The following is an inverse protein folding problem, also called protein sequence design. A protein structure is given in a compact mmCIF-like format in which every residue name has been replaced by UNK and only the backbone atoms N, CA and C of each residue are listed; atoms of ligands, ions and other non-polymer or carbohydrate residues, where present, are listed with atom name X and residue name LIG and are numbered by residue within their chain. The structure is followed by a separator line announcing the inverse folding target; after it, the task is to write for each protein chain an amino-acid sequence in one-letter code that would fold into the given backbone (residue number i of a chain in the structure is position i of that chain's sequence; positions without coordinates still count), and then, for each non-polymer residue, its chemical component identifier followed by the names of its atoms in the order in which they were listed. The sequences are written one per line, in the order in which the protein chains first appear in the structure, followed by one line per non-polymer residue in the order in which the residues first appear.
data_IF_498254416958
#
_entry.id   IF_498254416958
#
_cell.length_a   1.000
_cell.length_b   1.000
_cell.length_c   1.000
_cell.angle_alpha   90.00
_cell.angle_beta   90.00
_cell.angle_gamma   90.00
#
_symmetry.space_group_name_H-M   'P 1'
#
loop_
_entity.id
_entity.type
_entity.pdbx_description
1 polymer ?
#
# COMPACT_ATOMS: atom_id res chain seq x y z
N UNK A 1 -7.80 -59.78 29.71
CA UNK A 1 -6.50 -59.96 29.70
C UNK A 1 -5.78 -59.83 28.49
N UNK A 2 -5.03 -58.74 27.89
CA UNK A 2 -3.81 -57.65 29.03
C UNK A 2 -3.92 -56.47 28.12
N UNK A 3 -3.19 -55.57 29.06
CA UNK A 3 -2.66 -54.67 28.32
C UNK A 3 -1.76 -53.96 29.55
N UNK A 4 -0.79 -53.19 29.50
CA UNK A 4 -0.45 -52.36 28.62
C UNK A 4 1.46 -52.49 27.56
N UNK A 5 2.17 -52.13 26.84
CA UNK A 5 3.47 -50.97 27.35
C UNK A 5 4.31 -50.36 26.13
N UNK A 6 4.77 -49.18 26.56
CA UNK A 6 5.32 -48.78 25.20
C UNK A 6 6.71 -48.46 25.23
N UNK A 7 7.92 -48.48 24.37
CA UNK A 7 9.19 -47.41 24.00
C UNK A 7 8.82 -47.02 22.74
N UNK A 8 9.84 -45.66 23.04
CA UNK A 8 10.13 -44.79 22.12
C UNK A 8 11.48 -44.90 21.73
N UNK A 9 11.98 -44.79 19.78
CA UNK A 9 12.95 -43.96 19.68
C UNK A 9 12.91 -42.55 18.88
N UNK A 10 13.51 -41.69 19.37
CA UNK A 10 13.71 -40.28 18.71
C UNK A 10 14.15 -40.64 16.77
N UNK A 11 13.17 -39.14 16.38
CA UNK A 11 13.36 -38.70 14.96
C UNK A 11 14.96 -37.87 14.64
N UNK A 12 15.38 -38.30 13.24
CA UNK A 12 16.75 -38.04 13.29
C UNK A 12 16.56 -36.62 12.37
N UNK A 13 16.56 -35.18 12.28
CA UNK A 13 16.09 -34.36 11.94
C UNK A 13 17.65 -33.81 10.67
N UNK A 14 17.58 -34.60 9.28
CA UNK A 14 19.02 -34.06 8.75
C UNK A 14 18.49 -32.66 8.13
N UNK A 15 18.85 -31.71 8.48
CA UNK A 15 18.48 -29.94 7.55
C UNK A 15 19.07 -30.27 6.19
N UNK A 16 18.80 -29.69 5.06
CA UNK A 16 19.37 -30.49 3.69
C UNK A 16 19.26 -28.58 3.11
N UNK A 17 19.57 -27.70 4.00
CA UNK A 17 19.72 -25.85 3.62
C UNK A 17 20.61 -25.58 2.56
N UNK A 18 20.95 -26.30 1.18
CA UNK A 18 22.04 -25.92 0.44
C UNK A 18 21.52 -25.96 -0.92
N UNK A 19 21.20 -25.08 -1.28
CA UNK A 19 20.56 -25.01 -2.89
C UNK A 19 20.39 -23.13 -3.31
N UNK A 20 20.02 -21.95 -2.28
CA UNK A 20 20.51 -20.69 -3.11
C UNK A 20 21.21 -20.29 -4.18
N UNK A 21 22.78 -20.62 -3.48
CA UNK A 21 23.71 -19.83 -4.46
C UNK A 21 23.62 -20.36 -6.18
N UNK A 22 23.57 -21.64 -6.02
CA UNK A 22 23.71 -21.99 -7.91
C UNK A 22 21.88 -21.65 -8.04
N UNK A 23 21.06 -21.52 -7.52
CA UNK A 23 19.86 -20.94 -8.50
C UNK A 23 19.90 -20.51 -8.97
N UNK A 24 20.57 -19.03 -7.83
CA UNK A 24 20.65 -17.71 -8.31
C UNK A 24 21.49 -17.11 -9.76
N UNK A 25 22.54 -18.19 -9.57
CA UNK A 25 23.40 -18.18 -10.99
C UNK A 25 22.58 -18.45 -12.15
N UNK A 26 22.27 -19.74 -11.93
CA UNK A 26 21.17 -20.34 -13.18
C UNK A 26 20.43 -19.35 -13.66
N UNK A 27 19.47 -18.04 -12.85
CA UNK A 27 18.62 -17.52 -13.00
C UNK A 27 19.36 -16.21 -13.79
N UNK A 28 20.51 -15.90 -13.08
CA UNK A 28 21.39 -14.85 -13.72
C UNK A 28 21.70 -15.45 -15.12
N UNK A 29 21.65 -16.23 -15.59
CA UNK A 29 22.48 -16.80 -16.59
C UNK A 29 21.29 -17.00 -17.39
N UNK A 30 20.15 -17.37 -17.35
CA UNK A 30 19.14 -17.21 -18.03
C UNK A 30 18.56 -15.97 -18.30
N UNK A 31 18.15 -14.77 -17.15
CA UNK A 31 18.21 -13.04 -17.81
C UNK A 31 19.19 -12.62 -18.75
N UNK A 32 20.53 -13.21 -18.80
CA UNK A 32 21.54 -12.79 -19.40
C UNK A 32 21.37 -13.42 -20.71
N UNK A 33 20.93 -14.32 -21.43
CA UNK A 33 20.60 -15.10 -22.30
C UNK A 33 19.53 -14.36 -23.58
N UNK A 34 18.70 -14.12 -22.30
CA UNK A 34 17.02 -13.03 -23.03
C UNK A 34 17.49 -12.26 -23.38
N UNK A 35 18.23 -11.19 -22.97
CA UNK A 35 18.58 -10.00 -23.21
C UNK A 35 19.35 -9.92 -24.37
N UNK A 36 20.50 -10.72 -24.11
CA UNK A 36 21.61 -11.51 -25.53
C UNK A 36 20.34 -11.70 -27.16
N UNK A 37 19.45 -12.43 -27.18
CA UNK A 37 18.59 -12.28 -27.49
C UNK A 37 18.27 -11.86 -28.33
N UNK A 38 17.20 -10.44 -27.16
CA UNK A 38 16.75 -9.69 -27.52
C UNK A 38 17.31 -8.58 -28.69
N UNK A 39 18.65 -8.58 -27.87
CA UNK A 39 19.72 -7.23 -28.91
C UNK A 39 19.94 -8.09 -30.17
N UNK A 40 19.79 -9.21 -30.60
CA UNK A 40 20.25 -9.97 -31.97
C UNK A 40 18.84 -9.46 -32.50
N UNK A 41 18.20 -8.82 -32.32
CA UNK A 41 16.54 -8.80 -33.00
C UNK A 41 16.61 -7.26 -33.20
N UNK A 42 17.23 -6.31 -33.55
CA UNK A 42 17.38 -4.65 -33.50
C UNK A 42 18.41 -4.65 -34.92
N UNK A 43 19.32 -5.50 -35.06
CA UNK A 43 20.48 -5.38 -36.25
C UNK A 43 19.68 -5.90 -37.73
N UNK A 44 18.54 -5.87 -38.58
CA UNK A 44 18.75 -5.56 -39.79
C UNK A 44 17.67 -4.38 -40.20
N UNK A 45 18.39 -3.72 -41.66
CA UNK A 45 17.58 -2.54 -42.26
C UNK A 45 16.32 -3.22 -42.83
N UNK A 46 16.01 -2.39 -43.21
CA UNK A 46 14.54 -2.49 -44.29
C UNK A 46 14.44 -0.95 -44.84
N UNK A 47 13.91 -1.04 -46.02
CA UNK A 47 13.88 0.42 -46.76
C UNK A 47 12.65 1.38 -46.37
N UNK A 48 13.03 2.74 -47.44
CA UNK A 48 11.72 3.53 -47.21
C UNK A 48 11.52 3.69 -48.49
N UNK A 49 10.21 4.15 -49.01
CA UNK A 49 9.86 5.52 -49.00
C UNK A 49 9.18 6.29 -48.06
N UNK A 50 9.65 7.77 -47.32
CA UNK A 50 8.65 8.85 -48.57
C UNK A 50 7.62 8.97 -48.98
N UNK A 51 6.74 10.24 -48.60
CA UNK A 51 7.32 11.66 -48.23
C UNK A 51 6.44 12.41 -47.31
N UNK A 52 6.89 13.85 -47.40
CA UNK A 52 5.69 15.11 -46.73
C UNK A 52 6.66 15.11 -45.02
N UNK A 53 6.80 16.09 -44.53
CA UNK A 53 6.87 17.76 -44.27
C UNK A 53 5.61 18.22 -43.62
N UNK A 54 5.52 19.19 -42.90
CA UNK A 54 7.28 20.18 -42.64
C UNK A 54 6.94 20.62 -41.47
N UNK A 55 7.83 21.43 -41.07
CA UNK A 55 7.97 22.21 -40.16
C UNK A 55 8.49 21.27 -38.72
N UNK A 56 8.77 21.91 -37.33
CA UNK A 56 9.69 23.41 -37.42
C UNK A 56 10.70 23.57 -36.33
N UNK A 57 11.60 24.95 -36.33
CA UNK A 57 12.68 24.82 -35.52
C UNK A 57 12.25 25.81 -34.36
N UNK A 58 12.55 26.39 -33.05
CA UNK A 58 13.00 27.41 -32.24
C UNK A 58 14.10 26.75 -31.32
N UNK A 59 15.54 27.31 -31.88
CA UNK A 59 16.71 27.28 -30.91
C UNK A 59 17.03 28.42 -30.07
N UNK A 60 17.27 28.35 -29.10
CA UNK A 60 17.91 29.85 -28.24
C UNK A 60 18.66 29.84 -27.48
N UNK A 61 20.36 30.12 -27.78
CA UNK A 61 20.88 30.11 -26.34
C UNK A 61 20.94 31.60 -26.39
N UNK A 62 21.62 31.52 -24.84
CA UNK A 62 22.27 32.39 -24.35
C UNK A 62 22.73 32.33 -23.40
N UNK A 63 23.95 33.27 -22.49
CA UNK A 63 25.19 32.10 -21.86
C UNK A 63 25.58 33.75 -20.83
N UNK A 64 26.93 33.45 -19.67
CA UNK A 64 27.68 33.78 -19.15
C UNK A 64 27.31 34.67 -17.66
N UNK A 65 28.04 34.52 -16.81
CA UNK A 65 28.34 34.77 -15.61
C UNK A 65 27.56 35.83 -14.73
N UNK A 66 27.50 35.45 -13.61
CA UNK A 66 28.11 36.05 -12.38
C UNK A 66 28.30 35.42 -11.26
N UNK A 67 29.43 36.13 -10.38
CA UNK A 67 29.70 35.42 -8.84
C UNK A 67 29.16 36.54 -8.29
N UNK A 68 29.04 35.15 -6.92
CA UNK A 68 29.38 35.43 -5.41
C UNK A 68 28.95 37.18 -4.72
N UNK A 69 28.38 36.76 -3.74
CA UNK A 69 28.27 37.96 -2.37
C UNK A 69 28.18 39.03 -2.15
N UNK A 70 27.25 39.28 -1.61
CA UNK A 70 27.39 40.15 -0.14
C UNK A 70 25.52 40.28 0.48
N UNK A 71 25.84 40.10 1.75
CA UNK A 71 24.45 40.52 2.48
C UNK A 71 23.96 41.75 3.48
N UNK A 72 23.22 42.01 3.98
CA UNK A 72 23.11 41.69 5.20
C UNK A 72 21.11 41.79 5.12
N UNK A 73 20.72 42.30 6.27
CA UNK A 73 20.97 42.62 7.66
C UNK A 73 19.46 42.00 8.38
N UNK A 74 19.32 41.49 9.75
CA UNK A 74 18.17 41.69 11.19
C UNK A 74 17.01 41.54 10.56
N UNK A 75 15.89 41.29 11.77
CA UNK A 75 16.05 41.54 13.42
C UNK A 75 15.48 40.61 13.96
N UNK A 76 16.08 40.40 15.25
CA UNK A 76 15.82 39.57 16.48
C UNK A 76 14.38 39.13 16.81
N UNK A 77 13.93 38.38 17.31
CA UNK A 77 13.57 38.70 19.00
C UNK A 77 14.28 37.12 19.67
N UNK A 78 14.07 36.79 21.36
CA UNK A 78 14.90 36.88 22.29
C UNK A 78 14.28 36.09 23.42
N UNK A 79 15.69 35.78 24.24
CA UNK A 79 15.46 35.02 25.53
C UNK A 79 15.32 33.59 25.03
N UNK A 80 16.24 32.02 25.79
CA UNK A 80 16.73 31.74 27.19
C UNK A 80 17.40 31.01 27.16
N UNK A 81 17.96 30.66 27.59
CA UNK A 81 19.16 31.09 28.71
C UNK A 81 19.74 29.71 29.97
N UNK A 82 21.32 29.96 29.96
CA UNK A 82 21.47 28.74 31.16
C UNK A 82 21.13 27.21 30.78
N UNK A 83 22.23 26.47 31.30
CA UNK A 83 23.54 26.60 31.72
C UNK A 83 24.41 25.20 31.71
N UNK A 84 25.89 25.08 31.36
CA UNK A 84 26.47 23.99 32.09
C UNK A 84 26.54 23.47 33.04
N UNK A 85 26.10 22.55 34.13
CA UNK A 85 26.37 22.32 35.34
C UNK A 85 27.05 21.02 35.48
N UNK A 86 28.09 21.19 36.15
CA UNK A 86 28.91 20.50 37.30
C UNK A 86 28.15 20.15 38.31
N UNK A 87 27.91 19.08 38.82
CA UNK A 87 27.70 18.22 40.43
C UNK A 87 28.63 17.65 41.09
N UNK A 88 29.58 18.14 42.06
CA UNK A 88 29.60 17.50 43.26
C UNK A 88 28.21 17.56 44.25
N UNK A 89 27.82 16.82 45.15
CA UNK A 89 28.61 16.04 46.46
C UNK A 89 27.69 14.90 46.65
N UNK A 90 28.52 13.91 47.88
CA UNK A 90 27.81 13.26 48.74
C UNK A 90 28.60 13.67 49.69
N UNK A 91 28.55 14.36 51.15
CA UNK A 91 29.33 14.08 52.50
C UNK A 91 28.65 13.53 53.39
N UNK A 92 29.07 12.40 53.93
CA UNK A 92 29.07 12.01 55.21
C UNK A 92 29.96 11.25 56.03
N UNK A 93 30.51 12.07 56.71
CA UNK A 93 31.00 11.80 58.05
C UNK A 93 32.62 12.79 58.91
N UNK A 94 31.91 13.13 59.58
CA UNK A 94 32.69 13.61 61.01
C UNK A 94 34.17 13.79 61.13
N UNK A 95 34.46 14.70 62.03
CA UNK A 95 35.22 14.67 62.83
C UNK A 95 37.43 14.88 62.10
N UNK A 96 38.25 15.59 62.36
CA UNK A 96 38.11 16.73 63.83
C UNK A 96 39.46 17.44 63.94
N UNK A 97 39.47 18.49 64.91
CA UNK A 97 40.68 19.46 64.89
C UNK A 97 41.06 20.37 64.19
N UNK A 98 40.98 21.38 63.87
CA UNK A 98 41.52 22.94 64.26
C UNK A 98 42.52 23.29 64.34
N UNK A 99 42.71 24.66 63.68
CA UNK A 99 43.08 25.82 64.75
C UNK A 99 44.70 26.49 63.61
N UNK A 100 44.62 27.94 63.38
CA UNK A 100 45.47 28.70 63.60
C UNK A 100 46.13 29.39 62.00
N UNK A 101 45.36 30.18 62.15
CA UNK A 101 46.35 31.07 60.93
C UNK A 101 47.75 31.59 61.30
N UNK A 102 48.74 32.11 60.23
CA UNK A 102 49.53 33.06 60.75
C UNK A 102 49.86 33.85 59.39
N UNK A 103 49.96 35.42 59.45
CA UNK A 103 50.46 35.91 58.49
C UNK A 103 52.00 36.25 58.67
N UNK A 104 53.23 36.37 57.36
CA UNK A 104 54.23 36.97 57.78
C UNK A 104 54.67 37.46 55.80
N UNK A 105 54.62 38.85 55.55
CA UNK A 105 55.01 39.15 54.64
C UNK A 105 56.40 38.63 54.40
N UNK A 106 57.42 38.59 53.37
CA UNK A 106 58.95 39.00 52.87
C UNK A 106 58.92 39.28 51.45
N UNK A 107 59.97 39.81 50.91
CA UNK A 107 60.38 40.30 49.51
C UNK A 107 60.49 39.52 48.44
N UNK A 108 60.76 40.42 47.19
CA UNK A 108 60.75 39.61 45.94
C UNK A 108 62.53 38.81 46.10
N UNK A 109 62.16 38.27 45.37
CA UNK A 109 63.48 37.18 44.86
C UNK A 109 63.63 37.34 43.40
N UNK A 110 64.11 37.40 42.63
CA UNK A 110 64.60 37.35 40.75
C UNK A 110 63.81 36.14 40.37
N UNK A 111 63.01 36.02 39.69
CA UNK A 111 63.24 34.27 38.97
C UNK A 111 64.21 34.22 38.36
N UNK A 112 64.88 33.51 37.79
CA UNK A 112 65.70 33.20 36.99
C UNK A 112 64.90 33.41 35.57
N UNK A 113 65.10 33.91 34.39
CA UNK A 113 64.72 33.54 33.00
C UNK A 113 64.82 31.86 32.71
N UNK A 114 64.08 31.19 33.14
CA UNK A 114 64.41 29.58 32.42
C UNK A 114 64.08 29.88 30.53
N UNK A 115 64.81 29.79 30.19
CA UNK A 115 65.21 29.60 28.71
C UNK A 115 64.68 28.28 28.71
N UNK A 116 63.25 28.39 28.06
CA UNK A 116 62.54 27.02 26.89
C UNK A 116 63.63 27.08 25.52
N UNK A 117 63.88 25.49 25.05
CA UNK A 117 64.02 25.25 23.63
C UNK A 117 62.96 25.72 22.75
N UNK A 118 62.99 27.14 22.56
CA UNK A 118 62.36 27.58 21.23
C UNK A 118 61.49 26.89 20.17
N UNK A 119 62.63 25.62 19.97
CA UNK A 119 61.74 24.57 18.65
C UNK A 119 61.16 23.07 19.23
N UNK A 120 60.62 22.87 20.24
CA UNK A 120 60.03 21.38 20.03
C UNK A 120 58.67 22.14 19.67
N UNK A 121 58.21 21.57 18.65
CA UNK A 121 57.57 21.06 17.89
C UNK A 121 56.66 20.78 18.40
N UNK A 122 55.40 21.07 18.90
CA UNK A 122 54.19 19.95 19.22
C UNK A 122 54.19 19.12 18.14
N UNK A 123 54.06 18.07 18.15
CA UNK A 123 53.81 16.99 17.12
C UNK A 123 52.12 16.58 17.55
N UNK A 124 51.34 17.17 16.79
CA UNK A 124 50.21 17.07 17.31
C UNK A 124 50.25 14.90 16.40
N UNK A 125 49.78 13.95 17.07
CA UNK A 125 49.93 12.87 16.49
C UNK A 125 48.99 12.89 15.24
N UNK A 126 49.75 12.51 14.21
CA UNK A 126 49.14 12.31 12.62
C UNK A 126 47.99 12.03 12.90
N UNK A 127 46.97 12.24 11.65
CA UNK A 127 45.46 11.57 12.06
C UNK A 127 46.02 10.47 10.74
N UNK A 128 46.20 9.58 11.94
CA UNK A 128 46.24 8.22 11.08
C UNK A 128 44.94 7.68 10.59
N UNK A 129 44.89 7.74 8.79
CA UNK A 129 43.84 7.52 7.94
C UNK A 129 43.50 6.22 8.11
N UNK A 130 43.44 5.68 9.30
CA UNK A 130 42.83 4.29 9.79
C UNK A 130 41.81 3.24 8.22
N UNK A 131 42.83 2.39 7.71
CA UNK A 131 42.02 1.57 7.03
C UNK A 131 41.09 1.35 7.35
N UNK A 132 40.64 0.59 8.42
CA UNK A 132 39.13 0.47 9.24
C UNK A 132 38.21 1.83 8.65
N UNK A 133 38.13 3.12 8.90
CA UNK A 133 37.33 4.66 8.17
C UNK A 133 37.11 4.04 6.45
N UNK A 134 38.03 4.11 6.25
CA UNK A 134 37.72 3.67 4.84
C UNK A 134 37.12 2.48 4.34
N UNK A 135 36.90 1.00 5.04
CA UNK A 135 36.94 -0.37 5.07
C UNK A 135 35.07 -0.04 5.83
N UNK A 136 34.56 1.15 6.87
CA UNK A 136 33.51 1.78 6.77
C UNK A 136 32.82 1.73 5.96
N UNK A 137 33.59 2.91 5.62
CA UNK A 137 32.72 3.92 4.31
C UNK A 137 32.75 2.94 3.31
N UNK A 138 32.92 2.29 2.39
CA UNK A 138 32.89 0.76 2.01
C UNK A 138 31.78 0.37 1.97
N UNK A 139 31.88 -0.02 3.34
CA UNK A 139 30.45 -1.32 3.72
C UNK A 139 29.25 -0.95 4.02
N UNK A 140 29.61 1.09 4.26
CA UNK A 140 28.16 1.74 4.41
C UNK A 140 27.73 2.04 2.80
N UNK A 141 28.90 2.28 1.74
CA UNK A 141 28.39 2.72 0.61
C UNK A 141 27.73 1.04 -0.36
N UNK A 142 28.50 -0.10 0.20
CA UNK A 142 27.99 -1.24 -0.51
C UNK A 142 26.01 -1.48 0.53
N UNK A 143 26.18 -1.32 1.50
CA UNK A 143 24.70 -1.27 2.14
C UNK A 143 23.93 -0.09 1.23
N UNK A 144 24.36 0.63 0.91
CA UNK A 144 23.58 1.95 0.28
C UNK A 144 23.17 1.31 -1.07
N UNK A 145 24.54 0.67 -1.70
CA UNK A 145 23.78 0.41 -2.84
C UNK A 145 22.82 -0.94 -3.00
N UNK A 146 23.00 -2.23 -1.69
CA UNK A 146 22.05 -2.94 -1.76
C UNK A 146 20.72 -2.39 -1.22
N UNK A 147 20.63 -1.13 -0.37
CA UNK A 147 18.85 -0.41 -0.57
C UNK A 147 18.69 0.25 -1.30
N UNK A 148 19.78 0.75 -2.12
CA UNK A 148 19.12 1.21 -3.85
C UNK A 148 18.38 0.21 -4.77
N UNK A 149 19.45 -0.92 -4.67
CA UNK A 149 19.14 -2.06 -5.59
C UNK A 149 17.64 -2.47 -5.12
N UNK A 150 17.44 -2.42 -3.68
CA UNK A 150 16.26 -3.31 -3.35
C UNK A 150 15.08 -2.58 -3.58
N UNK A 151 15.37 -1.21 -3.49
CA UNK A 151 13.96 -0.16 -3.94
C UNK A 151 14.10 -0.43 -5.38
N UNK A 152 15.14 0.03 -6.21
CA UNK A 152 14.59 -0.13 -7.68
C UNK A 152 13.64 -1.49 -7.92
N UNK A 153 13.97 -2.45 -7.34
CA UNK A 153 12.97 -3.64 -7.53
C UNK A 153 11.89 -3.11 -7.10
N UNK A 154 11.70 -3.12 -6.26
CA UNK A 154 10.35 -2.45 -5.49
C UNK A 154 9.24 -1.95 -6.67
N UNK A 155 9.74 -0.59 -7.26
CA UNK A 155 9.43 -0.13 -7.99
C UNK A 155 8.74 -0.57 -9.18
N UNK A 156 10.10 -1.17 -9.75
CA UNK A 156 10.21 -2.36 -11.09
C UNK A 156 8.37 -2.80 -10.79
N UNK A 157 8.46 -3.35 -9.39
CA UNK A 157 7.24 -4.65 -9.06
C UNK A 157 5.43 -4.00 -9.60
N UNK A 158 5.77 -2.71 -8.84
CA UNK A 158 4.56 -1.85 -8.70
C UNK A 158 4.64 -1.04 -10.36
N UNK A 159 5.30 -0.31 -10.60
CA UNK A 159 5.09 -0.11 -12.46
C UNK A 159 4.63 -1.11 -13.08
N UNK A 160 4.93 -2.60 -13.26
CA UNK A 160 4.24 -3.50 -13.61
C UNK A 160 2.93 -3.63 -13.60
N UNK A 161 2.23 -3.17 -12.46
CA UNK A 161 0.92 -3.05 -12.03
C UNK A 161 -0.35 -1.88 -12.34
N UNK A 162 0.62 -0.96 -13.01
CA UNK A 162 0.14 0.60 -13.03
C UNK A 162 -0.89 1.13 -12.08
N UNK A 163 -0.79 1.00 -10.81
CA UNK A 163 -1.45 0.82 -9.67
C UNK A 163 -1.93 2.79 -9.32
N UNK A 164 -1.31 3.26 -10.36
CA UNK A 164 -1.04 4.80 -10.10
C UNK A 164 -1.80 5.01 -11.04
N UNK A 165 -2.15 4.35 -12.58
CA UNK A 165 -3.98 5.04 -13.21
C UNK A 165 -4.55 4.38 -12.57
N UNK A 166 -4.43 3.16 -12.03
CA UNK A 166 -5.94 2.38 -11.15
C UNK A 166 -6.39 3.59 -10.24
N UNK A 167 -5.67 4.20 -8.95
CA UNK A 167 -6.17 5.16 -8.63
C UNK A 167 -6.70 6.21 -9.06
N UNK A 168 -6.08 7.10 -10.13
CA UNK A 168 -6.14 8.21 -10.86
C UNK A 168 -8.11 7.45 -11.38
N UNK A 169 -7.89 6.78 -12.12
CA UNK A 169 -9.26 5.89 -12.54
C UNK A 169 -10.21 5.84 -11.49
N UNK A 170 -9.79 5.38 -10.46
CA UNK A 170 -11.14 5.09 -9.15
C UNK A 170 -11.60 6.57 -8.52
N UNK A 171 -10.95 7.51 -8.72
CA UNK A 171 -10.81 9.14 -8.36
C UNK A 171 -11.99 9.58 -8.95
N UNK A 172 -12.10 9.09 -10.40
CA UNK A 172 -12.83 9.75 -11.43
C UNK A 172 -14.14 9.42 -11.39
N UNK A 173 -13.98 7.50 -11.52
CA UNK A 173 -15.54 7.14 -11.83
C UNK A 173 -16.32 6.80 -10.50
N UNK A 174 -15.72 6.75 -9.37
CA UNK A 174 -16.12 6.44 -7.88
C UNK A 174 -15.98 7.50 -7.08
N UNK A 175 -17.44 8.11 -7.08
CA UNK A 175 -18.04 9.09 -6.58
C UNK A 175 -18.01 9.06 -4.87
N UNK A 176 -17.90 9.69 -3.43
CA UNK A 176 -18.16 9.76 -2.27
C UNK A 176 -17.97 8.50 -1.68
N UNK A 177 -16.57 8.10 -2.04
CA UNK A 177 -16.17 6.52 -1.60
C UNK A 177 -14.58 6.33 -1.13
N UNK A 178 -14.04 7.83 -1.09
CA UNK A 178 -12.90 8.42 -1.45
C UNK A 178 -11.82 7.63 -0.56
N UNK A 179 -12.25 7.40 1.05
CA UNK A 179 -11.14 6.17 1.81
C UNK A 179 -11.50 5.39 1.31
N UNK A 180 -12.23 4.31 0.90
CA UNK A 180 -12.23 3.11 0.46
C UNK A 180 -11.68 3.00 -0.49
N UNK A 181 -11.05 3.64 -1.69
CA UNK A 181 -10.63 3.98 -2.50
C UNK A 181 -8.97 3.80 -1.98
N UNK A 182 -8.68 5.20 -1.49
CA UNK A 182 -7.45 5.37 -0.74
C UNK A 182 -6.62 3.49 0.10
N UNK A 183 -7.94 3.18 0.40
CA UNK A 183 -7.72 1.76 1.64
C UNK A 183 -7.92 0.25 0.64
N UNK A 184 -8.27 0.23 -0.85
CA UNK A 184 -7.85 -0.47 -1.72
C UNK A 184 -6.93 -0.37 -2.41
N UNK A 185 -6.16 0.47 -2.60
CA UNK A 185 -5.16 1.08 -3.72
C UNK A 185 -3.91 0.65 -2.34
N UNK A 186 -4.00 1.51 -1.39
CA UNK A 186 -2.85 1.25 -0.35
C UNK A 186 -2.91 -0.56 0.02
N UNK A 187 -3.61 -1.29 0.08
CA UNK A 187 -3.51 -2.60 0.28
C UNK A 187 -3.17 -3.32 -0.87
N UNK A 188 -3.39 -2.92 -2.48
CA UNK A 188 -2.64 -3.54 -3.38
C UNK A 188 -1.06 -2.81 -3.61
N UNK A 189 -1.33 -1.79 -3.12
CA UNK A 189 0.35 -1.27 -3.43
C UNK A 189 1.15 -2.16 -2.60
N UNK A 190 0.80 -2.43 -1.25
CA UNK A 190 1.91 -2.96 -0.08
C UNK A 190 2.05 -4.88 -0.63
N UNK A 191 1.13 -5.15 -0.91
CA UNK A 191 0.53 -6.48 -1.12
C UNK A 191 1.95 -6.95 -2.62
N UNK A 192 1.29 -5.91 -3.89
CA UNK A 192 2.61 -6.27 -4.86
C UNK A 192 3.54 -5.40 -5.30
N UNK A 193 4.19 -5.22 -4.01
CA UNK A 193 5.56 -4.73 -3.49
C UNK A 193 6.33 -5.80 -3.45
N UNK A 194 5.80 -6.83 -2.84
CA UNK A 194 6.49 -8.07 -2.45
C UNK A 194 6.24 -9.14 -3.21
N UNK A 195 6.81 -9.92 -3.24
CA UNK A 195 7.50 -11.72 -4.36
C UNK A 195 7.15 -13.00 -3.29
N UNK A 196 6.67 -12.27 -1.90
CA UNK A 196 6.27 -13.79 -1.18
C UNK A 196 5.72 -13.39 0.07
N UNK A 197 4.13 -13.54 0.30
CA UNK A 197 3.22 -13.38 1.44
C UNK A 197 2.82 -14.78 1.69
N UNK A 198 2.44 -14.44 3.26
CA UNK A 198 2.17 -15.62 4.06
C UNK A 198 0.76 -15.95 4.21
N UNK A 199 -0.12 -14.99 3.06
CA UNK A 199 -1.27 -15.25 3.07
C UNK A 199 -1.67 -14.60 1.70
N UNK A 200 -2.77 -15.30 1.21
CA UNK A 200 -3.01 -13.90 0.00
C UNK A 200 -4.04 -12.90 0.54
N UNK A 201 -3.92 -11.92 -0.41
CA UNK A 201 -4.48 -10.82 -0.39
C UNK A 201 -6.44 -11.05 -0.46
N UNK A 202 -6.80 -10.65 0.31
CA UNK A 202 -8.33 -11.25 0.18
C UNK A 202 -8.93 -9.86 1.03
N UNK A 203 -9.45 -9.11 0.48
CA UNK A 203 -10.30 -7.68 0.42
C UNK A 203 -11.79 -8.34 0.08
N UNK A 204 -12.35 -6.96 1.44
CA UNK A 204 -13.89 -7.48 1.12
C UNK A 204 -14.58 -6.07 1.25
N UNK A 205 -15.24 -5.69 0.31
CA UNK A 205 -15.93 -4.69 -0.28
C UNK A 205 -17.57 -4.81 0.35
N UNK A 206 -17.70 -4.09 2.02
CA UNK A 206 -18.74 -3.71 2.62
C UNK A 206 -19.61 -2.78 2.64
N UNK A 207 -20.90 -3.06 2.12
CA UNK A 207 -21.92 -1.81 1.90
C UNK A 207 -23.24 -1.90 1.66
N UNK A 208 -23.79 -0.97 2.11
CA UNK A 208 -25.57 -0.96 1.55
C UNK A 208 -25.28 -1.15 -0.30
N UNK A 209 -26.64 -1.19 -0.86
CA UNK A 209 -26.68 -1.22 -2.43
C UNK A 209 -26.70 -0.22 -2.94
N UNK A 210 -26.09 0.04 -3.80
CA UNK A 210 -25.91 1.38 -4.59
C UNK A 210 -25.21 2.43 -4.64
N UNK A 211 -23.88 1.91 -4.00
CA UNK A 211 -23.35 3.01 -3.44
C UNK A 211 -21.49 2.44 -4.46
N UNK A 212 -21.51 1.71 -5.28
CA UNK A 212 -20.42 1.26 -5.77
C UNK A 212 -20.05 -0.04 -6.19
N UNK A 213 -20.00 -0.74 -4.74
CA UNK A 213 -19.06 -1.46 -4.95
C UNK A 213 -18.64 -2.50 -6.10
N UNK A 214 -19.95 -3.05 -6.93
CA UNK A 214 -19.65 -3.70 -7.87
C UNK A 214 -18.81 -3.03 -9.02
N UNK A 215 -19.42 -1.58 -9.28
CA UNK A 215 -19.07 -1.07 -10.30
C UNK A 215 -17.05 -0.50 -9.99
N UNK A 216 -16.59 -0.49 -8.72
CA UNK A 216 -14.85 -0.53 -8.26
C UNK A 216 -14.59 -2.58 -8.41
N UNK A 217 -15.23 -3.29 -8.43
CA UNK A 217 -15.03 -4.42 -9.10
C UNK A 217 -14.74 -4.67 -10.44
N UNK A 218 -15.40 -3.52 -11.12
CA UNK A 218 -15.31 -3.51 -13.17
C UNK A 218 -14.73 -2.90 -13.20
N UNK A 219 -14.42 -1.72 -12.75
CA UNK A 219 -12.83 -0.52 -12.81
C UNK A 219 -11.56 -2.02 -12.47
N UNK A 220 -11.96 -2.11 -11.34
CA UNK A 220 -10.79 -3.25 -10.86
C UNK A 220 -10.54 -4.12 -12.29
N UNK A 221 -11.34 -4.90 -12.46
CA UNK A 221 -11.41 -6.43 -13.74
C UNK A 221 -10.69 -5.35 -14.98
N UNK A 222 -11.23 -4.75 -15.26
CA UNK A 222 -10.82 -3.58 -16.59
C UNK A 222 -9.35 -2.58 -16.63
N UNK A 223 -9.12 -2.52 -15.69
CA UNK A 223 -7.38 -2.50 -14.96
C UNK A 223 -6.52 -4.03 -15.40
N UNK A 224 -6.89 -4.81 -14.34
CA UNK A 224 -5.79 -5.49 -14.22
C UNK A 224 -6.38 -6.71 -15.71
N UNK A 225 -7.64 -6.64 -16.40
CA UNK A 225 -7.09 -7.21 -18.14
C UNK A 225 -6.22 -6.52 -18.92
N UNK A 226 -6.43 -5.00 -18.90
CA UNK A 226 -5.48 -4.44 -19.84
C UNK A 226 -3.89 -4.39 -19.29
N UNK A 227 -3.53 -5.04 -18.28
CA UNK A 227 -2.14 -5.09 -17.84
C UNK A 227 -1.96 -6.56 -18.14
N UNK A 228 -2.80 -7.22 -17.62
CA UNK A 228 -2.01 -8.54 -17.76
C UNK A 228 -2.61 -9.68 -18.60
N UNK A 229 -4.02 -9.48 -19.64
CA UNK A 229 -5.04 -10.07 -20.48
C UNK A 229 -5.40 -10.50 -19.64
N UNK A 230 -6.81 -10.97 -20.56
CA UNK A 230 -7.85 -11.48 -20.11
C UNK A 230 -7.85 -12.40 -18.98
N UNK A 231 -6.84 -13.64 -19.49
CA UNK A 231 -6.69 -15.17 -18.55
C UNK A 231 -6.32 -15.00 -17.33
N UNK A 232 -6.42 -14.09 -16.64
CA UNK A 232 -5.83 -14.14 -15.13
C UNK A 232 -7.00 -13.29 -13.90
N UNK A 233 -7.86 -12.53 -14.89
CA UNK A 233 -8.81 -11.63 -14.02
C UNK A 233 -10.07 -12.26 -14.18
N UNK A 234 -10.56 -13.38 -13.18
CA UNK A 234 -12.02 -14.02 -13.10
C UNK A 234 -12.67 -13.28 -12.40
N UNK A 235 -14.20 -13.00 -13.02
CA UNK A 235 -15.18 -11.97 -12.61
C UNK A 235 -16.40 -13.04 -12.17
N UNK A 236 -16.52 -13.35 -10.73
CA UNK A 236 -17.77 -14.77 -10.34
C UNK A 236 -18.85 -13.76 -10.19
N UNK A 237 -19.67 -13.71 -10.80
CA UNK A 237 -21.14 -13.18 -10.13
C UNK A 237 -21.94 -14.42 -9.30
N UNK A 238 -22.06 -14.87 -8.50
CA UNK A 238 -23.01 -15.61 -8.05
C UNK A 238 -24.33 -16.28 -8.56
N UNK A 239 -25.03 -15.53 -9.46
CA UNK A 239 -26.53 -15.55 -9.53
C UNK A 239 -26.35 -16.26 -10.88
N UNK A 240 -24.78 -15.85 -11.62
CA UNK A 240 -24.81 -15.92 -13.43
C UNK A 240 -23.93 -17.57 -12.94
N UNK A 241 -23.08 -17.80 -11.93
CA UNK A 241 -22.45 -19.00 -12.33
C UNK A 241 -23.16 -19.99 -11.55
N UNK A 242 -23.63 -19.76 -10.43
CA UNK A 242 -24.57 -21.11 -9.44
C UNK A 242 -25.87 -20.87 -9.29
N UNK A 243 -26.83 -20.72 -10.49
CA UNK A 243 -28.14 -20.13 -10.49
C UNK A 243 -28.85 -21.13 -9.72
N UNK A 244 -30.07 -20.69 -9.12
CA UNK A 244 -30.76 -21.24 -8.08
C UNK A 244 -31.26 -22.52 -8.75
N UNK A 245 -30.98 -23.96 -8.18
CA UNK A 245 -31.49 -25.30 -8.92
C UNK A 245 -30.30 -25.70 -9.19
N UNK A 246 -29.35 -25.60 -9.64
CA UNK A 246 -28.05 -26.36 -10.00
C UNK A 246 -27.28 -26.60 -8.01
N UNK A 247 -26.79 -27.80 -8.16
CA UNK A 247 -26.16 -28.75 -6.70
C UNK A 247 -24.94 -27.97 -6.45
N UNK A 248 -25.29 -27.02 -5.32
CA UNK A 248 -24.12 -26.39 -4.93
C UNK A 248 -22.40 -27.35 -5.11
N UNK A 249 -22.48 -28.54 -4.80
CA UNK A 249 -21.21 -29.24 -5.37
C UNK A 249 -20.62 -29.49 -6.47
N UNK A 250 -21.68 -29.18 -7.62
CA UNK A 250 -21.24 -28.46 -8.66
C UNK A 250 -20.41 -27.45 -9.17
N UNK A 251 -21.26 -26.69 -8.55
CA UNK A 251 -20.55 -25.06 -7.96
C UNK A 251 -19.02 -24.84 -7.26
N UNK A 252 -18.81 -26.01 -6.69
CA UNK A 252 -17.83 -25.89 -5.98
C UNK A 252 -16.45 -26.73 -6.27
N UNK A 253 -16.79 -27.62 -7.25
CA UNK A 253 -16.00 -28.12 -8.31
C UNK A 253 -16.02 -27.27 -9.43
N UNK A 254 -16.69 -26.61 -9.68
CA UNK A 254 -16.30 -25.86 -11.04
C UNK A 254 -15.03 -24.43 -10.36
N UNK A 255 -15.78 -23.78 -9.50
CA UNK A 255 -15.41 -22.74 -8.69
C UNK A 255 -13.77 -22.56 -8.12
N UNK A 256 -13.77 -24.46 -7.72
CA UNK A 256 -12.34 -24.80 -7.35
C UNK A 256 -11.21 -25.12 -8.32
N UNK A 257 -12.20 -25.83 -9.10
CA UNK A 257 -11.03 -26.14 -10.78
C UNK A 257 -10.68 -24.87 -11.01
N UNK A 258 -11.58 -24.19 -11.44
CA UNK A 258 -11.37 -22.46 -12.58
C UNK A 258 -10.36 -22.08 -11.08
N UNK A 259 -10.59 -21.80 -9.78
CA UNK A 259 -9.33 -20.98 -9.32
C UNK A 259 -7.93 -21.45 -9.28
N UNK A 260 -7.73 -23.24 -9.39
CA UNK A 260 -6.43 -23.62 -9.48
C UNK A 260 -6.27 -23.90 -11.02
N UNK A 261 -6.93 -24.20 -11.67
CA UNK A 261 -6.58 -23.99 -13.39
C UNK A 261 -6.06 -22.29 -13.37
N UNK A 262 -6.11 -20.92 -12.93
CA UNK A 262 -5.75 -19.91 -13.09
C UNK A 262 -4.80 -19.16 -11.98
N UNK A 263 -4.48 -20.13 -11.13
CA UNK A 263 -3.33 -20.04 -10.23
C UNK A 263 -2.25 -20.53 -10.82
N UNK A 264 -2.70 -21.80 -11.14
CA UNK A 264 -1.31 -22.94 -11.98
C UNK A 264 -0.66 -22.32 -13.20
N UNK A 265 -1.35 -21.23 -13.90
CA UNK A 265 -1.16 -21.01 -15.27
C UNK A 265 -0.38 -19.62 -14.64
N UNK A 266 -0.54 -18.55 -13.48
CA UNK A 266 -0.20 -17.31 -13.11
C UNK A 266 0.90 -17.45 -12.84
N UNK A 267 1.52 -18.70 -12.08
CA UNK A 267 2.75 -19.35 -11.70
C UNK A 267 3.88 -19.07 -12.75
N UNK A 268 3.32 -19.97 -13.94
CA UNK A 268 4.03 -20.04 -14.46
C UNK A 268 4.61 -18.72 -15.52
N UNK A 269 3.30 -17.94 -15.41
CA UNK A 269 3.69 -16.60 -16.27
C UNK A 269 4.22 -15.46 -15.06
N UNK A 270 4.79 -15.74 -14.12
CA UNK A 270 5.38 -15.00 -13.14
C UNK A 270 4.21 -13.54 -12.85
N UNK A 271 2.46 -13.79 -12.50
CA UNK A 271 1.72 -13.02 -12.68
C UNK A 271 0.68 -13.00 -11.48
N UNK A 272 0.12 -12.55 -10.75
CA UNK A 272 -0.60 -12.24 -9.45
C UNK A 272 -2.21 -12.66 -9.99
N UNK A 273 -2.94 -13.71 -9.99
CA UNK A 273 -4.23 -13.56 -10.59
C UNK A 273 -5.04 -12.88 -9.68
N UNK A 274 -6.26 -12.25 -10.16
CA UNK A 274 -6.63 -11.66 -9.74
C UNK A 274 -8.50 -12.46 -9.79
N UNK A 275 -8.91 -12.71 -8.43
CA UNK A 275 -10.82 -13.06 -8.75
C UNK A 275 -11.08 -11.80 -7.61
N UNK A 276 -12.70 -11.75 -8.85
CA UNK A 276 -13.92 -10.77 -8.14
C UNK A 276 -14.84 -11.54 -7.87
N UNK A 277 -15.56 -11.72 -6.98
CA UNK A 277 -16.87 -12.40 -6.46
C UNK A 277 -17.68 -11.18 -5.90
N UNK A 278 -18.69 -11.37 -6.98
CA UNK A 278 -19.66 -10.62 -6.69
C UNK A 278 -20.96 -11.11 -6.13
N UNK A 279 -22.24 -10.50 -5.39
CA UNK A 279 -22.75 -10.92 -4.14
C UNK A 279 -22.52 -12.13 -4.03
N UNK A 280 -21.30 -12.07 -3.01
CA UNK A 280 -21.23 -13.60 -1.94
C UNK A 280 -21.83 -13.70 -1.05
N UNK A 281 -22.75 -12.96 -0.48
CA UNK A 281 -23.95 -13.07 0.39
C UNK A 281 -25.21 -14.22 -0.17
N UNK A 282 -25.16 -14.14 -1.22
CA UNK A 282 -25.94 -15.26 -2.00
C UNK A 282 -25.26 -16.52 -2.23
N UNK A 283 -24.02 -16.33 -1.75
CA UNK A 283 -23.17 -17.84 -1.97
C UNK A 283 -23.73 -19.05 -0.76
N UNK A 284 -23.94 -20.30 -1.42
CA UNK A 284 -24.20 -21.43 -0.35
C UNK A 284 -22.65 -21.43 1.06
N UNK A 285 -22.97 -21.47 1.73
CA UNK A 285 -22.41 -22.16 2.87
C UNK A 285 -20.77 -22.95 2.37
N UNK A 286 -21.14 -23.88 1.73
CA UNK A 286 -20.46 -25.16 0.83
C UNK A 286 -19.18 -24.17 -0.07
N UNK A 287 -19.72 -23.00 -0.55
CA UNK A 287 -18.65 -22.44 -0.80
C UNK A 287 -17.70 -21.43 -1.06
N UNK A 288 -18.36 -20.57 0.57
CA UNK A 288 -17.90 -20.15 1.41
C UNK A 288 -16.97 -20.98 2.31
N UNK A 289 -16.85 -21.96 2.47
CA UNK A 289 -16.16 -23.07 2.96
C UNK A 289 -15.05 -23.64 1.97
N UNK A 290 -15.48 -23.41 0.72
CA UNK A 290 -14.22 -23.85 -0.12
C UNK A 290 -13.67 -22.08 -0.46
N UNK A 291 -13.97 -21.83 -0.22
CA UNK A 291 -13.15 -19.94 -0.54
C UNK A 291 -12.34 -20.03 0.80
N UNK A 292 -12.87 -20.09 1.93
CA UNK A 292 -12.16 -19.97 2.99
C UNK A 292 -10.57 -21.16 3.14
N UNK A 293 -11.32 -22.31 2.62
CA UNK A 293 -10.00 -23.02 2.64
C UNK A 293 -8.77 -22.51 1.63
N UNK A 294 -8.93 -21.50 0.62
CA UNK A 294 -8.21 -20.85 -0.17
C UNK A 294 -7.30 -19.65 0.43
N UNK A 295 -7.98 -19.46 1.57
CA UNK A 295 -7.12 -18.25 2.22
C UNK A 295 -6.72 -18.44 3.41
N UNK A 296 -6.33 -19.91 3.52
CA UNK A 296 -5.40 -20.49 4.77
C UNK A 296 -3.88 -20.14 4.66
N UNK A 297 -2.44 -19.99 5.43
CA UNK A 297 -1.64 -19.68 5.48
C UNK A 297 -0.63 -20.92 5.07
N UNK A 298 -1.26 -21.92 5.29
CA UNK A 298 -0.67 -23.02 5.08
C UNK A 298 -0.79 -23.36 3.75
N UNK A 299 -1.06 -23.03 2.76
CA UNK A 299 -1.46 -23.47 1.58
C UNK A 299 0.08 -23.30 0.45
N UNK A 300 -0.20 -23.89 -0.30
CA UNK A 300 1.02 -23.94 -1.71
C UNK A 300 1.28 -22.76 -2.48
N UNK A 301 2.75 -22.16 -2.17
CA UNK A 301 3.05 -20.70 -2.53
C UNK A 301 2.18 -19.71 -4.07
N UNK A 302 1.95 -20.85 -4.95
CA UNK A 302 0.90 -20.60 -5.70
C UNK A 302 -0.54 -20.27 -5.67
N UNK A 303 -0.86 -20.54 -4.44
CA UNK A 303 -2.16 -19.78 -4.32
C UNK A 303 -2.02 -18.70 -2.98
N UNK A 304 -1.01 -18.85 -2.09
CA UNK A 304 -0.38 -17.65 -1.62
C UNK A 304 -0.01 -16.17 -2.39
N UNK A 305 -0.30 -16.72 -3.71
CA UNK A 305 0.37 -15.58 -4.48
C UNK A 305 -0.85 -14.86 -5.35
N UNK A 306 -2.20 -14.81 -4.62
CA UNK A 306 -3.42 -14.26 -5.06
C UNK A 306 -4.24 -13.55 -5.08
N UNK A 307 -4.81 -12.71 -5.74
CA UNK A 307 -5.53 -11.67 -5.22
C UNK A 307 -7.41 -12.06 -5.43
N UNK A 308 -8.14 -11.98 -4.12
CA UNK A 308 -9.40 -12.12 -4.03
C UNK A 308 -10.00 -10.67 -3.21
N UNK A 309 -10.84 -10.37 -4.23
CA UNK A 309 -12.27 -9.01 -3.64
C UNK A 309 -13.63 -9.60 -3.93
N UNK A 310 -13.76 -10.01 -2.45
CA UNK A 310 -15.12 -10.09 -2.36
C UNK A 310 -16.21 -8.95 -2.02
N UNK A 311 -17.00 -8.57 -2.83
CA UNK A 311 -18.16 -8.34 -2.60
C UNK A 311 -19.66 -8.01 -1.88
N UNK A 312 -20.05 -7.34 -1.13
CA UNK A 312 -21.34 -7.94 -0.48
C UNK A 312 -22.08 -6.59 0.05
N UNK A 313 -23.64 -6.88 0.13
CA UNK A 313 -24.23 -6.07 0.97
C UNK A 313 -24.38 -6.40 2.33
N UNK A 314 -23.65 -7.39 3.25
CA UNK A 314 -23.45 -7.57 4.47
C UNK A 314 -22.83 -6.62 4.84
N UNK A 315 -23.11 -6.01 6.27
CA UNK A 315 -23.18 -5.06 7.23
C UNK A 315 -23.61 -3.62 6.58
N UNK A 316 -24.06 -3.43 5.61
CA UNK A 316 -24.75 -2.68 5.23
C UNK A 316 -26.03 -1.59 5.72
N UNK A 317 -27.00 -2.65 6.48
CA UNK A 317 -27.84 -2.09 7.52
C UNK A 317 -26.96 -1.45 8.74
N UNK A 318 -26.06 -1.55 9.42
CA UNK A 318 -25.19 -1.25 10.17
C UNK A 318 -24.31 0.09 10.09
N UNK A 319 -23.66 -0.18 8.37
CA UNK A 319 -23.56 1.67 7.57
C UNK A 319 -24.42 2.21 7.67
N UNK A 320 -25.48 1.86 7.35
CA UNK A 320 -26.95 2.91 6.95
C UNK A 320 -26.90 3.90 8.37
N UNK A 321 -27.12 3.19 9.72
CA UNK A 321 -27.35 3.27 10.97
C UNK A 321 -26.06 4.39 11.32
N UNK A 322 -25.09 3.96 10.97
CA UNK A 322 -24.00 4.63 11.71
C UNK A 322 -23.93 5.91 10.95
N UNK A 323 -23.80 6.03 9.72
CA UNK A 323 -24.13 7.24 8.61
C UNK A 323 -24.74 8.26 9.14
N UNK A 324 -26.21 7.15 9.13
CA UNK A 324 -27.05 8.34 9.75
C UNK A 324 -27.30 8.92 10.79
N UNK A 325 -26.61 8.16 11.98
CA UNK A 325 -26.50 8.94 13.24
C UNK A 325 -25.30 9.84 13.37
N UNK A 326 -23.91 9.68 13.00
CA UNK A 326 -22.84 10.45 12.73
C UNK A 326 -22.98 11.66 11.78
N UNK A 327 -23.50 11.82 10.76
CA UNK A 327 -23.92 13.27 9.95
C UNK A 327 -23.72 14.40 10.04
N UNK A 328 -23.99 14.95 11.70
CA UNK A 328 -23.78 15.85 11.69
C UNK A 328 -21.89 15.93 12.35
N UNK A 329 -21.46 15.18 12.21
CA UNK A 329 -19.80 14.86 12.54
C UNK A 329 -19.23 15.33 11.32
N UNK A 330 -17.88 15.49 11.13
CA UNK A 330 -16.83 15.47 10.56
C UNK A 330 -16.15 14.01 10.26
N UNK A 331 -16.44 13.35 11.26
CA UNK A 331 -16.18 12.18 11.13
C UNK A 331 -15.68 10.96 10.25
N UNK A 332 -17.00 10.93 9.13
CA UNK A 332 -17.42 10.31 7.94
C UNK A 332 -16.27 10.31 6.84
N UNK A 333 -15.72 11.53 7.15
CA UNK A 333 -14.46 11.98 5.99
C UNK A 333 -12.97 11.84 6.56
N UNK A 334 -12.58 11.08 7.89
CA UNK A 334 -11.40 10.84 8.55
C UNK A 334 -11.17 9.52 8.77
N UNK A 335 -10.15 8.77 8.76
CA UNK A 335 -9.85 7.06 8.66
C UNK A 335 -10.54 6.70 10.33
N UNK A 336 -10.38 7.76 11.14
CA UNK A 336 -10.81 7.09 12.57
C UNK A 336 -12.39 6.94 12.30
N UNK A 337 -13.39 7.55 11.38
CA UNK A 337 -14.45 7.19 11.35
C UNK A 337 -14.51 5.77 10.52
N UNK A 338 -13.85 5.20 10.10
CA UNK A 338 -13.70 3.97 9.02
C UNK A 338 -13.17 2.61 10.33
N UNK A 339 -12.23 3.04 11.27
CA UNK A 339 -11.99 2.41 12.03
C UNK A 339 -13.10 1.82 13.64
N UNK A 340 -13.95 3.38 13.86
CA UNK A 340 -14.85 2.87 14.63
C UNK A 340 -16.10 2.16 13.83
N UNK A 341 -15.86 2.13 12.37
CA UNK A 341 -17.12 1.50 11.61
C UNK A 341 -16.90 0.04 11.47
N UNK A 342 -15.58 -0.47 11.14
CA UNK A 342 -14.98 -1.80 10.83
C UNK A 342 -15.40 -2.54 12.46
N UNK A 343 -15.01 -1.76 13.56
CA UNK A 343 -15.28 -2.37 14.89
C UNK A 343 -16.77 -3.21 14.81
N UNK A 344 -17.90 -2.60 14.44
CA UNK A 344 -19.31 -2.57 14.24
C UNK A 344 -19.61 -3.37 13.65
N UNK A 345 -18.59 -3.69 12.14
CA UNK A 345 -18.96 -4.39 10.95
C UNK A 345 -18.49 -5.67 11.10
N UNK A 346 -17.34 -6.14 11.72
CA UNK A 346 -16.60 -7.07 11.63
C UNK A 346 -17.44 -8.33 12.41
N UNK A 347 -18.25 -8.00 13.74
CA UNK A 347 -18.42 -9.00 14.36
C UNK A 347 -19.83 -9.29 12.88
N UNK A 348 -20.21 -8.54 13.19
CA UNK A 348 -21.21 -9.25 11.97
C UNK A 348 -20.59 -10.07 11.14
N UNK A 349 -20.19 -9.64 9.77
CA UNK A 349 -19.26 -10.16 8.53
C UNK A 349 -19.21 -11.65 9.38
N UNK A 350 -18.14 -12.10 10.58
CA UNK A 350 -17.51 -13.33 11.50
C UNK A 350 -19.00 -13.81 11.87
N UNK A 351 -19.99 -13.29 12.50
CA UNK A 351 -20.85 -14.27 12.84
C UNK A 351 -21.74 -14.81 11.27
N UNK A 352 -21.86 -14.51 10.09
CA UNK A 352 -22.54 -14.68 8.85
C UNK A 352 -21.25 -15.91 8.70
N UNK A 353 -19.98 -15.85 8.47
CA UNK A 353 -19.23 -16.79 8.05
C UNK A 353 -17.69 -16.64 8.69
N UNK A 354 -17.14 -17.50 9.00
CA UNK A 354 -15.85 -17.71 9.13
C UNK A 354 -14.54 -16.55 8.52
N UNK A 355 -14.48 -16.87 6.74
CA UNK A 355 -14.02 -16.82 5.96
C UNK A 355 -13.60 -14.88 5.66
N UNK A 356 -14.24 -14.21 6.87
CA UNK A 356 -14.05 -12.63 6.89
C UNK A 356 -13.08 -12.49 8.20
N UNK A 357 -12.54 -13.49 8.73
CA UNK A 357 -11.09 -13.26 9.47
C UNK A 357 -10.06 -13.30 9.25
N UNK A 358 -9.88 -13.31 7.31
CA UNK A 358 -8.87 -13.66 6.99
C UNK A 358 -8.89 -11.72 5.81
N UNK A 359 -10.03 -11.76 5.43
CA UNK A 359 -10.49 -10.90 4.85
C UNK A 359 -9.80 -9.54 5.06
N UNK A 360 -9.45 -8.22 4.59
CA UNK A 360 -9.58 -7.14 5.14
C UNK A 360 -10.28 -6.83 4.50
N UNK A 361 -11.15 -5.89 5.35
CA UNK A 361 -12.41 -5.16 5.41
C UNK A 361 -12.56 -3.74 4.91
N UNK A 362 -13.76 -3.22 3.75
CA UNK A 362 -13.12 -1.79 3.21
C UNK A 362 -14.54 -1.63 2.96
N UNK A 363 -15.27 -0.65 4.27
CA UNK A 363 -16.49 -0.33 4.19
C UNK A 363 -16.53 0.97 3.14
N UNK A 364 -17.76 0.73 2.28
CA UNK A 364 -18.42 1.65 1.69
C UNK A 364 -20.04 2.20 2.35
N UNK A 365 -19.73 3.73 2.40
CA UNK A 365 -20.96 4.66 3.15
C UNK A 365 -21.63 4.99 1.96
N UNK A 366 -22.78 5.64 2.87
CA UNK A 366 -24.14 5.89 2.05
C UNK A 366 -23.72 7.57 0.82
N UNK A 367 -24.48 7.32 -0.44
CA UNK A 367 -23.82 8.51 -1.03
C UNK A 367 -24.39 9.45 -1.19
N UNK A 368 -24.00 10.83 -0.48
CA UNK A 368 -24.53 12.44 -0.41
C UNK A 368 -25.65 13.09 -1.87
N UNK A 369 -26.48 13.20 -1.93
CA UNK A 369 -27.23 13.86 -3.15
C UNK A 369 -26.12 14.25 -4.29
N UNK A 370 -25.35 15.02 -4.15
CA UNK A 370 -24.10 15.53 -4.69
C UNK A 370 -23.23 14.54 -5.37
N UNK A 371 -23.04 13.11 -4.88
CA UNK A 371 -22.50 12.20 -5.51
C UNK A 371 -23.61 11.65 -6.53
N UNK A 372 -24.75 11.58 -6.33
CA UNK A 372 -25.70 11.25 -7.30
C UNK A 372 -26.27 12.02 -8.21
N UNK A 373 -26.13 13.14 -8.14
CA UNK A 373 -25.85 14.04 -8.98
C UNK A 373 -24.85 14.38 -10.49
N UNK A 374 -23.66 13.70 -9.86
CA UNK A 374 -21.99 13.13 -10.30
C UNK A 374 -22.87 11.86 -11.31
N UNK A 375 -22.88 11.24 -10.40
CA UNK A 375 -23.28 9.67 -11.72
C UNK A 375 -24.66 10.05 -12.47
N UNK A 376 -25.46 10.78 -11.96
CA UNK A 376 -26.33 11.15 -13.53
C UNK A 376 -25.41 12.08 -14.71
N UNK A 377 -25.10 12.91 -14.19
CA UNK A 377 -23.80 13.77 -15.00
C UNK A 377 -23.22 12.91 -15.95
N UNK A 378 -22.32 11.86 -14.98
CA UNK A 378 -21.57 10.49 -15.81
C UNK A 378 -22.57 9.92 -16.72
N UNK A 379 -23.67 9.50 -16.27
CA UNK A 379 -24.58 7.99 -17.17
C UNK A 379 -24.42 8.84 -18.11
N UNK A 380 -25.27 10.23 -18.11
CA UNK A 380 -25.94 11.11 -19.61
C UNK A 380 -24.70 11.51 -20.39
N UNK A 381 -23.73 11.44 -20.13
CA UNK A 381 -22.83 11.67 -21.30
C UNK A 381 -22.51 10.82 -22.03
N UNK A 382 -21.91 9.46 -21.05
CA UNK A 382 -22.41 7.86 -21.61
C UNK A 382 -23.31 7.96 -22.70
N UNK A 383 -24.68 8.13 -22.51
CA UNK A 383 -25.41 8.44 -23.48
C UNK A 383 -25.56 9.04 -24.69
N UNK A 384 -24.74 10.37 -24.38
CA UNK A 384 -24.31 11.56 -25.23
C UNK A 384 -24.68 12.37 -25.10
N UNK A 385 -25.63 12.47 -23.68
CA UNK A 385 -26.55 13.58 -23.69
C UNK A 385 -26.21 14.74 -22.45
N UNK A 386 -26.30 15.94 -22.79
CA UNK A 386 -25.21 17.15 -22.01
C UNK A 386 -26.88 17.91 -21.41
N UNK A 387 -27.20 17.44 -20.05
CA UNK A 387 -28.13 18.30 -19.43
C UNK A 387 -27.94 19.04 -19.11
N UNK A 388 -29.14 20.42 -18.58
CA UNK A 388 -28.55 21.42 -17.61
C UNK A 388 -28.42 20.61 -16.47
N UNK A 389 -27.93 21.59 -15.54
CA UNK A 389 -27.89 21.10 -13.96
C UNK A 389 -29.30 21.01 -13.62
N UNK A 390 -30.49 21.71 -13.63
CA UNK A 390 -31.48 21.80 -13.02
C UNK A 390 -31.97 20.46 -13.49
N UNK A 391 -32.28 20.43 -14.80
CA UNK A 391 -32.51 18.79 -15.13
C UNK A 391 -32.18 17.80 -14.32
N UNK A 392 -30.71 17.89 -14.15
CA UNK A 392 -30.06 16.68 -12.97
C UNK A 392 -31.05 16.67 -11.84
N UNK A 393 -30.79 17.67 -11.37
CA UNK A 393 -31.14 18.17 -9.77
C UNK A 393 -32.56 17.34 -9.61
N UNK A 394 -33.34 17.92 -10.72
CA UNK A 394 -35.02 17.82 -10.97
C UNK A 394 -34.89 15.85 -10.90
N UNK A 395 -34.31 15.80 -11.62
CA UNK A 395 -34.40 14.02 -11.81
C UNK A 395 -33.79 13.34 -10.49
N UNK A 396 -32.64 14.13 -10.11
CA UNK A 396 -31.52 13.57 -8.78
C UNK A 396 -33.02 13.79 -7.30
N UNK A 397 -34.06 14.67 -7.16
CA UNK A 397 -35.25 14.92 -6.51
C UNK A 397 -36.05 14.12 -6.43
N UNK A 398 -35.96 13.01 -7.64
CA UNK A 398 -37.44 12.15 -7.76
C UNK A 398 -36.43 10.64 -7.15
N UNK A 399 -35.64 10.65 -6.33
CA UNK A 399 -35.11 9.69 -5.80
C UNK A 399 -35.30 9.70 -3.98
N UNK A 400 -35.17 8.32 -3.61
CA UNK A 400 -35.71 8.30 -2.57
C UNK A 400 -34.22 8.54 -1.23
N UNK A 401 -34.28 9.62 -0.19
CA UNK A 401 -33.46 9.86 0.42
C UNK A 401 -33.24 9.90 2.27
N UNK A 402 -32.63 9.13 2.98
CA UNK A 402 -32.33 9.95 4.41
C UNK A 402 -32.08 11.45 4.52
N UNK A 403 -32.87 11.86 5.45
CA UNK A 403 -32.40 13.54 6.18
C UNK A 403 -31.92 13.64 7.06
N UNK A 404 -30.65 14.38 7.36
CA UNK A 404 -30.38 14.16 8.72
C UNK A 404 -29.63 15.46 8.51
N UNK A 405 -30.42 16.67 9.77
CA UNK A 405 -30.04 18.00 9.46
C UNK A 405 -29.71 18.68 7.50
N UNK A 406 -29.10 19.14 7.88
CA UNK A 406 -29.21 19.52 6.22
C UNK A 406 -28.46 18.98 4.96
N UNK A 407 -28.29 17.08 5.82
CA UNK A 407 -27.67 16.54 4.61
C UNK A 407 -28.85 15.89 4.44
N UNK A 408 -28.30 15.06 2.73
CA UNK A 408 -29.32 13.93 2.18
C UNK A 408 -28.39 13.24 1.37
N UNK A 409 -29.01 11.59 1.96
CA UNK A 409 -28.18 10.32 1.95
C UNK A 409 -29.24 9.29 1.02
N UNK A 410 -28.88 8.80 -0.23
CA UNK A 410 -29.30 8.34 -1.20
C UNK A 410 -29.22 6.74 -0.73
N UNK A 411 -30.95 6.32 -0.31
CA UNK A 411 -31.06 5.35 0.23
C UNK A 411 -31.17 3.92 -0.43
N UNK A 412 -30.58 4.28 -1.95
CA UNK A 412 -30.73 3.00 -3.16
C UNK A 412 -28.78 3.71 -3.87
N UNK A 413 -28.38 4.51 -3.67
CA UNK A 413 -27.24 5.10 -3.65
C UNK A 413 -27.29 5.58 -5.66
N UNK A 414 -26.73 5.52 -6.26
CA UNK A 414 -27.00 5.37 -7.42
C UNK A 414 -27.63 4.65 -8.31
N UNK A 415 -27.91 3.24 -8.04
CA UNK A 415 -28.53 1.68 -8.59
C UNK A 415 -29.66 2.42 -9.66
N UNK A 416 -30.44 3.54 -9.07
CA UNK A 416 -31.97 3.80 -10.40
C UNK A 416 -31.31 4.41 -11.06
N UNK A 417 -30.27 5.10 -11.11
CA UNK A 417 -30.12 6.28 -12.28
C UNK A 417 -30.00 5.98 -13.44
N UNK A 418 -29.14 4.91 -13.73
CA UNK A 418 -29.54 4.10 -15.25
C UNK A 418 -30.61 3.96 -15.76
N UNK A 419 -31.70 3.21 -14.74
CA UNK A 419 -33.20 3.17 -15.24
C UNK A 419 -33.81 4.24 -15.78
N UNK A 420 -33.04 5.46 -14.98
CA UNK A 420 -34.20 6.50 -15.01
C UNK A 420 -33.21 7.69 -16.16
N UNK A 421 -32.10 7.20 -16.65
CA UNK A 421 -31.58 8.09 -18.07
C UNK A 421 -32.74 7.72 -18.89
N UNK A 422 -32.58 6.08 -19.41
CA UNK A 422 -33.46 5.14 -20.13
C UNK A 422 -34.68 5.42 -20.71
N UNK A 423 -35.26 6.67 -19.56
CA UNK A 423 -36.54 6.99 -19.64
C UNK A 423 -36.69 8.29 -20.31
N UNK A 424 -35.88 8.87 -20.73
CA UNK A 424 -35.75 10.29 -21.42
C UNK A 424 -35.65 10.33 -23.18
#
# INVERSE_FOLDING_TARGET
EEVPDAVIPAASKKISSISSPLRAIIRLRRRFRGLKKSRLHLELPREKPAEFVHTRLLQRQLSLNRTSLYSPSMSFFNQSGFESSQYFTFDTSVEHYSVKKCKRKKSRRKSRMVLYPDKTKKYLPAEEKSKAKRCLLLLIAIIFFQILNAIENLDDNLQKYDLDGLEKTMHREVFGQKVAVESIVELLKDYLATHIHNKPLVISLNGPTGVGKSHVGWVLAKHFRSVMDNDFVLQYFVMHHCPSGVAPLTCEIDLSKKISDMVTRAEIEEKTPVFILDEVELMSPILLDTLSRFFEPNQTNEFLNAIYILISNLGGAEITKFVIQNASTELLHQQRGAEELLSIIQPVLVSAHPLWKAADIVPFVLLEKSHVINCFLEQMRREGLYPDQKHIENLANQLSYYTTGDKQYSSMGCKQVLAKVNLL
#
